data_IF_403475756345
#
_entry.id   IF_403475756345
#
_cell.length_a   1.000
_cell.length_b   1.000
_cell.length_c   1.000
_cell.angle_alpha   90.00
_cell.angle_beta   90.00
_cell.angle_gamma   90.00
#
_symmetry.space_group_name_H-M   'P 1'
#
loop_
_entity.id
_entity.type
_entity.pdbx_description
1 polymer ?
#
# COMPACT_ATOMS: atom_id res chain seq x y z
N UNK A 1 -9.67 26.09 3.24
CA UNK A 1 -9.03 25.14 2.31
C UNK A 1 -8.46 23.86 3.15
N UNK A 2 -9.36 22.94 3.58
CA UNK A 2 -8.40 22.04 4.02
C UNK A 2 -8.43 21.03 3.43
N UNK A 3 -6.97 20.43 3.22
CA UNK A 3 -6.68 19.03 2.25
C UNK A 3 -7.30 17.73 2.09
N UNK A 4 -7.39 17.50 1.01
CA UNK A 4 -8.52 16.49 0.92
C UNK A 4 -8.13 15.43 1.59
N UNK A 5 -8.83 14.73 2.44
CA UNK A 5 -8.28 13.28 3.09
C UNK A 5 -9.31 12.27 2.44
N UNK A 6 -8.97 11.42 1.47
CA UNK A 6 -9.47 10.24 1.18
C UNK A 6 -9.23 8.92 2.19
N UNK A 7 -10.48 9.08 2.59
CA UNK A 7 -10.78 7.52 3.73
C UNK A 7 -10.91 6.41 2.91
N UNK A 8 -9.56 5.77 2.63
CA UNK A 8 -9.69 3.95 1.95
C UNK A 8 -10.77 3.41 3.18
N UNK A 9 -11.59 3.00 2.90
CA UNK A 9 -12.75 2.82 4.11
C UNK A 9 -12.08 0.69 3.72
N UNK A 10 -11.61 -0.01 4.29
CA UNK A 10 -12.05 -1.58 3.93
C UNK A 10 -13.15 -1.47 4.77
N UNK A 11 -14.58 -1.93 4.17
CA UNK A 11 -15.65 -2.62 4.62
C UNK A 11 -15.89 -4.08 5.06
N UNK A 12 -16.01 -4.37 6.18
CA UNK A 12 -17.38 -4.21 6.58
C UNK A 12 -17.61 -2.85 8.03
N UNK A 13 -18.57 -1.84 7.63
CA UNK A 13 -19.36 -1.54 8.75
C UNK A 13 -19.06 0.37 8.81
N UNK A 14 -20.23 0.86 8.55
CA UNK A 14 -20.00 2.39 8.30
C UNK A 14 -20.60 2.99 10.22
N UNK A 15 -20.02 3.51 11.18
CA UNK A 15 -19.96 5.18 11.87
C UNK A 15 -19.02 5.45 12.02
N UNK A 16 -19.32 6.88 12.68
CA UNK A 16 -18.42 7.97 11.94
C UNK A 16 -16.68 8.44 12.58
N UNK A 17 -15.97 8.86 12.07
CA UNK A 17 -14.71 9.59 12.65
C UNK A 17 -15.03 10.55 14.14
N UNK A 18 -14.18 9.46 15.03
CA UNK A 18 -13.42 10.49 15.89
C UNK A 18 -12.63 9.26 16.63
N UNK A 19 -11.37 9.57 17.23
CA UNK A 19 -9.96 8.97 17.80
C UNK A 19 -9.94 7.65 17.37
N UNK A 20 -8.31 8.05 17.25
CA UNK A 20 -7.38 7.20 17.23
C UNK A 20 -8.06 6.27 18.09
N UNK A 21 -8.14 5.01 17.88
CA UNK A 21 -8.01 3.71 18.22
C UNK A 21 -7.94 2.24 16.95
N UNK A 22 -6.61 1.49 16.71
CA UNK A 22 -7.59 0.19 16.40
C UNK A 22 -8.35 -0.48 16.83
N UNK A 23 -9.62 -0.92 15.65
CA UNK A 23 -10.54 -2.37 15.84
C UNK A 23 -11.53 -1.72 14.51
N UNK A 24 -10.92 -1.90 13.44
CA UNK A 24 -11.70 -2.78 12.07
C UNK A 24 -11.11 -3.41 11.57
N UNK A 25 -11.75 -4.74 11.75
CA UNK A 25 -11.45 -6.29 11.09
C UNK A 25 -12.59 -7.13 11.57
N UNK A 26 -13.26 -7.84 10.89
CA UNK A 26 -14.41 -9.03 11.43
C UNK A 26 -13.44 -9.83 12.02
N UNK A 27 -13.31 -9.75 13.62
CA UNK A 27 -12.86 -10.71 14.25
C UNK A 27 -13.62 -12.63 14.09
N UNK A 28 -14.01 -12.85 13.04
CA UNK A 28 -14.78 -14.21 13.70
C UNK A 28 -14.28 -14.72 12.31
N UNK A 29 -13.45 -14.24 11.06
CA UNK A 29 -12.70 -15.40 10.09
C UNK A 29 -10.68 -14.68 9.96
N UNK A 30 -10.61 -13.98 10.88
CA UNK A 30 -8.68 -13.46 10.96
C UNK A 30 -7.98 -14.68 11.31
N UNK A 31 -8.75 -15.89 12.35
CA UNK A 31 -7.67 -16.77 12.60
C UNK A 31 -7.24 -17.32 11.22
N UNK A 32 -7.37 -17.48 10.30
CA UNK A 32 -6.70 -18.03 9.09
C UNK A 32 -6.41 -17.23 7.86
N UNK A 33 -6.37 -15.75 8.36
CA UNK A 33 -6.51 -15.05 7.11
C UNK A 33 -5.00 -14.26 6.53
N UNK A 34 -4.49 -14.44 5.62
CA UNK A 34 -3.12 -13.81 5.75
C UNK A 34 -2.74 -12.31 5.64
N UNK A 35 -3.69 -11.39 5.75
CA UNK A 35 -4.35 -10.06 6.28
C UNK A 35 -4.37 -9.61 7.04
N UNK A 36 -4.57 -10.43 8.34
CA UNK A 36 -4.44 -10.15 10.00
C UNK A 36 -3.49 -9.38 10.22
N UNK A 37 -1.82 -9.90 9.83
CA UNK A 37 -1.30 -8.85 11.02
C UNK A 37 -1.09 -8.13 10.07
N UNK A 38 -1.26 -7.89 8.74
CA UNK A 38 -1.25 -6.30 8.39
C UNK A 38 -1.99 -5.32 8.47
N UNK A 39 -1.02 -4.09 8.47
CA UNK A 39 -2.13 -2.26 7.95
C UNK A 39 -2.48 -2.14 6.61
N UNK A 40 -3.83 -1.32 6.67
CA UNK A 40 -4.11 -1.12 5.64
C UNK A 40 -3.27 -0.71 4.62
N UNK A 41 -2.53 0.25 4.93
CA UNK A 41 -1.40 0.72 3.73
C UNK A 41 -0.77 -0.56 2.91
N UNK A 42 -0.03 -1.66 3.87
CA UNK A 42 0.51 -2.77 3.24
C UNK A 42 -0.24 -3.32 2.34
N UNK A 43 -1.96 -3.74 2.86
CA UNK A 43 -2.60 -4.26 2.15
C UNK A 43 -2.90 -3.41 0.95
N UNK A 44 -2.81 -2.13 1.00
CA UNK A 44 -3.21 -1.35 -0.38
C UNK A 44 -2.21 -1.37 -1.36
N UNK A 45 -1.26 -1.33 -0.38
CA UNK A 45 0.22 -1.82 -1.15
C UNK A 45 0.36 -3.27 -2.54
N UNK A 46 -0.09 -4.03 -1.33
CA UNK A 46 0.38 -5.44 -2.33
C UNK A 46 -0.78 -5.69 -2.95
N UNK A 47 -2.26 -5.06 -3.00
CA UNK A 47 -3.45 -5.09 -3.74
C UNK A 47 -3.10 -4.14 -5.48
N UNK A 48 -2.15 -3.22 -5.07
CA UNK A 48 -1.82 -2.72 -6.24
C UNK A 48 -0.75 -3.62 -7.17
N UNK A 49 -0.03 -4.28 -6.25
CA UNK A 49 1.31 -5.44 -6.51
C UNK A 49 0.41 -6.71 -7.65
N UNK A 50 -1.03 -7.00 -6.85
CA UNK A 50 -1.81 -7.95 -7.11
C UNK A 50 -2.48 -7.08 -8.84
N UNK A 51 -1.90 -5.88 -9.35
CA UNK A 51 -3.28 -5.90 -10.40
C UNK A 51 -4.23 -5.01 -9.81
N UNK A 52 -4.19 -4.56 -9.12
CA UNK A 52 -5.16 -3.60 -8.38
C UNK A 52 -5.35 -2.27 -8.85
N UNK A 53 -6.30 -1.97 -9.77
CA UNK A 53 -5.70 -0.28 -10.26
C UNK A 53 -6.97 0.50 -9.74
N UNK A 54 -6.87 1.55 -8.49
CA UNK A 54 -8.15 2.20 -7.67
C UNK A 54 -8.77 2.98 -8.92
N UNK A 55 -7.95 3.58 -9.97
CA UNK A 55 -8.74 4.62 -10.61
C UNK A 55 -8.96 4.38 -12.06
N UNK A 56 -9.31 2.64 -12.58
CA UNK A 56 -9.95 2.18 -13.02
C UNK A 56 -11.57 1.68 -12.35
N UNK A 57 -11.15 1.04 -11.39
CA UNK A 57 -12.05 0.72 -10.55
C UNK A 57 -13.09 2.10 -10.31
N UNK A 58 -12.34 3.05 -9.62
CA UNK A 58 -13.66 4.29 -9.17
C UNK A 58 -14.31 4.98 -10.39
N UNK A 59 -13.67 4.96 -11.73
CA UNK A 59 -14.41 5.22 -13.34
C UNK A 59 -15.16 4.48 -13.67
N UNK A 60 -15.19 2.67 -13.31
CA UNK A 60 -15.88 2.15 -13.73
C UNK A 60 -17.12 1.86 -12.75
N UNK A 61 -17.20 2.25 -11.47
CA UNK A 61 -18.16 2.57 -10.57
C UNK A 61 -18.81 4.32 -10.64
N UNK A 62 -18.28 5.27 -11.68
CA UNK A 62 -18.71 6.45 -11.89
C UNK A 62 -18.55 7.48 -11.25
N UNK A 63 -17.57 7.35 -9.96
CA UNK A 63 -17.34 7.91 -8.76
C UNK A 63 -16.15 8.93 -8.94
N UNK A 64 -15.47 9.02 -9.94
CA UNK A 64 -14.58 9.41 -10.58
C UNK A 64 -14.88 10.18 -12.44
N UNK A 65 -15.62 11.15 -12.85
CA UNK A 65 -15.60 11.78 -13.86
C UNK A 65 -14.65 13.01 -13.91
N UNK A 66 -14.06 12.11 -15.32
CA UNK A 66 -12.66 13.16 -15.86
C UNK A 66 -13.38 13.91 -16.16
N UNK A 67 -13.07 15.45 -15.90
CA UNK A 67 -13.44 16.52 -16.34
C UNK A 67 -12.19 17.19 -17.18
N UNK A 68 -12.34 18.14 -18.09
CA UNK A 68 -11.01 18.53 -18.84
C UNK A 68 -10.41 19.60 -17.73
N UNK A 69 -9.19 19.85 -17.16
CA UNK A 69 -9.31 21.35 -16.29
C UNK A 69 -9.20 22.16 -17.35
N UNK A 70 -9.44 23.01 -18.82
CA UNK A 70 -10.02 24.15 -19.21
C UNK A 70 -11.52 24.15 -19.08
N UNK A 71 -12.40 23.10 -18.80
CA UNK A 71 -13.61 23.39 -18.73
C UNK A 71 -13.99 23.69 -17.33
N UNK A 72 -13.17 23.56 -16.24
CA UNK A 72 -13.23 24.00 -14.69
C UNK A 72 -12.70 25.28 -14.78
N UNK A 73 -11.91 26.14 -15.92
CA UNK A 73 -11.99 27.55 -15.73
C UNK A 73 -13.36 28.69 -16.11
N UNK A 74 -13.17 29.32 -15.58
CA UNK A 74 -14.67 30.47 -15.85
C UNK A 74 -14.74 31.29 -17.15
N UNK A 75 -15.27 31.46 -18.08
CA UNK A 75 -15.48 32.05 -19.25
C UNK A 75 -15.33 33.29 -19.19
N UNK A 76 -15.79 33.98 -18.23
CA UNK A 76 -15.44 35.30 -18.02
C UNK A 76 -15.34 35.93 -16.00
N UNK A 77 -14.76 36.49 -15.64
CA UNK A 77 -14.51 37.53 -13.97
C UNK A 77 -14.60 38.50 -14.43
N UNK A 78 -15.57 39.37 -14.33
CA UNK A 78 -15.53 40.87 -13.97
C UNK A 78 -14.51 41.69 -13.10
N UNK A 79 -14.60 42.48 -13.69
CA UNK A 79 -13.36 43.35 -12.66
C UNK A 79 -14.14 43.90 -10.79
N UNK A 80 -15.21 43.78 -10.52
CA UNK A 80 -15.63 43.54 -9.23
C UNK A 80 -15.53 41.57 -8.79
N UNK A 81 -14.80 40.94 -9.48
CA UNK A 81 -14.86 39.59 -9.11
C UNK A 81 -15.86 38.58 -9.47
N UNK A 82 -17.41 38.97 -10.27
CA UNK A 82 -17.77 38.30 -10.44
C UNK A 82 -17.56 37.27 -11.35
N UNK A 83 -17.91 36.12 -11.00
CA UNK A 83 -17.43 34.94 -12.06
C UNK A 83 -18.98 34.32 -12.78
N UNK A 84 -18.58 33.89 -13.94
CA UNK A 84 -19.78 33.43 -14.99
C UNK A 84 -19.22 32.51 -15.92
N UNK A 85 -19.94 31.96 -16.50
CA UNK A 85 -20.26 30.70 -17.65
C UNK A 85 -19.47 29.74 -16.65
N UNK A 86 -18.93 29.34 -15.37
CA UNK A 86 -18.92 28.57 -14.86
C UNK A 86 -19.85 28.01 -13.93
N UNK A 87 -20.34 26.72 -14.76
CA UNK A 87 -21.21 25.59 -14.06
C UNK A 87 -20.56 25.28 -12.61
N UNK A 88 -20.79 25.54 -11.64
CA UNK A 88 -20.90 24.19 -10.31
C UNK A 88 -20.75 23.18 -10.52
N UNK A 89 -19.71 22.37 -10.89
CA UNK A 89 -20.26 20.92 -11.01
C UNK A 89 -20.08 20.20 -9.38
N UNK A 90 -21.54 19.28 -9.64
CA UNK A 90 -21.72 19.02 -8.69
C UNK A 90 -20.40 17.75 -7.84
N UNK A 91 -19.83 17.08 -8.50
CA UNK A 91 -18.47 16.65 -8.39
C UNK A 91 -17.78 17.60 -6.93
N UNK A 92 -17.64 18.76 -7.12
CA UNK A 92 -16.99 19.56 -6.49
C UNK A 92 -17.28 19.84 -4.71
N UNK A 93 -18.57 18.97 -4.32
CA UNK A 93 -19.61 18.90 -3.38
C UNK A 93 -18.85 17.74 -2.50
N UNK A 94 -18.86 17.56 -1.47
CA UNK A 94 -18.76 16.55 -0.63
C UNK A 94 -19.44 15.48 -1.03
N UNK A 95 -19.19 14.08 -1.18
CA UNK A 95 -19.67 12.87 -1.29
C UNK A 95 -19.18 11.89 -0.62
N UNK A 96 -20.22 11.38 0.07
CA UNK A 96 -19.46 10.37 1.89
C UNK A 96 -19.77 9.05 0.85
N UNK A 97 -19.79 8.60 -0.58
CA UNK A 97 -20.06 7.34 -1.10
C UNK A 97 -18.91 6.65 -0.74
N UNK A 98 -19.00 5.95 -0.41
CA UNK A 98 -17.27 4.80 0.01
C UNK A 98 -17.99 3.52 -1.06
N UNK A 99 -16.64 3.21 -1.66
CA UNK A 99 -16.81 1.73 -2.90
C UNK A 99 -16.10 0.97 -2.17
N UNK A 100 -16.27 -0.46 -2.22
CA UNK A 100 -15.84 -1.72 -1.68
C UNK A 100 -15.10 -2.19 -2.77
N UNK A 101 -13.91 -2.54 -2.28
CA UNK A 101 -12.37 -2.82 -3.00
C UNK A 101 -12.59 -4.82 -2.85
N UNK A 102 -12.25 -5.01 -3.93
CA UNK A 102 -12.59 -6.08 -4.09
C UNK A 102 -11.20 -6.67 -4.12
N UNK A 103 -10.84 -7.78 -2.87
CA UNK A 103 -9.53 -8.87 -2.26
C UNK A 103 -8.69 -9.80 -3.18
N UNK A 104 -10.01 -10.83 -4.04
CA UNK A 104 -9.76 -11.86 -4.58
C UNK A 104 -9.12 -11.80 -5.30
N UNK A 105 -8.19 -10.99 -6.62
CA UNK A 105 -7.11 -11.26 -6.71
C UNK A 105 -5.91 -11.60 -5.98
N UNK A 106 -5.75 -11.00 -5.07
CA UNK A 106 -4.85 -10.36 -3.83
C UNK A 106 -4.81 -11.37 -3.00
N UNK A 107 -6.11 -12.12 -3.02
CA UNK A 107 -5.76 -13.75 -1.93
C UNK A 107 -5.57 -15.37 -2.82
N UNK A 108 -5.98 -15.13 -3.85
CA UNK A 108 -5.66 -15.94 -4.87
C UNK A 108 -3.67 -15.70 -5.09
N UNK A 109 -3.07 -14.38 -5.12
CA UNK A 109 -1.94 -14.68 -5.18
C UNK A 109 -1.42 -15.26 -3.47
N UNK A 110 -1.92 -14.69 -3.12
CA UNK A 110 -1.39 -15.52 -1.16
C UNK A 110 -1.91 -16.54 -1.15
N UNK A 111 -2.56 -17.94 -2.11
CA UNK A 111 -3.40 -18.87 -2.01
C UNK A 111 -2.17 -19.36 -3.29
N UNK A 112 -1.32 -19.02 -3.87
CA UNK A 112 -0.32 -19.25 -4.74
C UNK A 112 1.05 -19.53 -3.98
N UNK A 113 1.72 -18.84 -2.96
CA UNK A 113 2.74 -18.61 -2.55
C UNK A 113 2.51 -19.35 -0.99
N UNK A 114 3.98 -20.08 -0.78
CA UNK A 114 4.19 -20.40 0.13
C UNK A 114 4.23 -20.36 1.60
N UNK A 115 3.64 -20.65 2.38
CA UNK A 115 3.46 -20.54 3.80
C UNK A 115 4.72 -19.89 4.82
N UNK A 116 5.69 -20.31 4.58
CA UNK A 116 7.10 -19.70 4.79
C UNK A 116 7.57 -18.40 4.60
N UNK A 117 6.57 -17.87 3.34
CA UNK A 117 6.97 -16.95 3.25
C UNK A 117 5.97 -16.02 3.52
N UNK A 118 5.18 -16.11 4.27
CA UNK A 118 4.46 -15.43 5.85
C UNK A 118 4.73 -15.24 6.99
N UNK A 119 6.33 -16.02 6.97
CA UNK A 119 6.48 -16.26 8.06
C UNK A 119 8.29 -16.45 8.02
N UNK A 120 9.13 -15.81 7.68
CA UNK A 120 10.76 -16.18 7.18
C UNK A 120 11.24 -16.30 8.31
N UNK A 121 11.94 -17.19 8.68
CA UNK A 121 13.20 -16.99 9.94
C UNK A 121 14.35 -16.27 9.36
N UNK A 122 13.99 -14.93 11.24
CA UNK A 122 15.29 -14.72 10.37
C UNK A 122 16.76 -15.07 11.36
N UNK A 123 16.02 -15.78 12.25
CA UNK A 123 17.22 -16.23 13.56
C UNK A 123 17.69 -17.79 12.95
N UNK A 124 17.42 -18.33 12.02
CA UNK A 124 18.30 -19.73 11.53
C UNK A 124 19.33 -19.22 10.48
N UNK A 125 20.73 -19.70 11.14
CA UNK A 125 21.70 -19.70 10.18
C UNK A 125 20.72 -20.45 9.03
N UNK A 126 21.00 -19.85 7.37
CA UNK A 126 19.98 -19.86 6.24
C UNK A 126 20.09 -21.79 5.98
N UNK A 127 19.63 -22.82 6.67
CA UNK A 127 20.09 -24.28 6.25
C UNK A 127 18.83 -24.63 5.92
N UNK A 128 17.96 -24.09 6.03
CA UNK A 128 16.74 -24.66 5.17
C UNK A 128 16.68 -24.33 3.56
N UNK A 129 16.02 -25.18 3.15
CA UNK A 129 16.20 -25.29 1.87
C UNK A 129 15.29 -24.18 1.33
N UNK A 130 14.31 -23.68 1.80
CA UNK A 130 12.94 -23.12 1.63
C UNK A 130 14.20 -21.54 0.80
N UNK A 131 14.95 -20.88 2.45
CA UNK A 131 15.53 -20.02 2.63
C UNK A 131 16.87 -20.37 1.33
N UNK A 132 17.40 -21.51 1.12
CA UNK A 132 18.72 -21.16 -0.01
C UNK A 132 17.66 -20.98 -1.14
N UNK A 133 16.41 -21.77 -1.64
CA UNK A 133 16.01 -21.67 -3.03
C UNK A 133 15.51 -19.80 -2.87
N UNK A 134 14.90 -19.34 -1.86
CA UNK A 134 14.16 -17.82 -2.07
C UNK A 134 15.69 -16.82 -2.11
N UNK A 135 16.97 -17.08 -1.34
CA UNK A 135 17.92 -16.47 -1.89
C UNK A 135 18.34 -16.62 -2.90
N UNK A 136 18.33 -17.60 -4.04
CA UNK A 136 18.95 -17.74 -5.44
C UNK A 136 17.84 -17.23 -6.36
N UNK A 137 16.42 -16.75 -5.83
CA UNK A 137 15.06 -16.61 -6.96
C UNK A 137 15.78 -15.13 -6.59
N UNK A 138 15.79 -14.19 -5.34
CA UNK A 138 16.45 -13.08 -4.66
C UNK A 138 17.37 -12.42 -5.26
N UNK A 139 18.40 -13.66 -5.61
CA UNK A 139 19.30 -12.69 -6.44
C UNK A 139 19.09 -12.76 -7.93
N UNK A 140 18.31 -13.43 -8.20
CA UNK A 140 18.16 -13.09 -10.05
C UNK A 140 17.26 -11.93 -10.29
N UNK A 141 16.31 -11.86 -9.55
CA UNK A 141 15.00 -10.56 -9.84
C UNK A 141 15.87 -8.59 -9.15
N UNK A 142 16.98 -9.26 -8.08
CA UNK A 142 17.86 -8.12 -7.65
C UNK A 142 18.94 -7.49 -9.45
N UNK A 143 19.18 -8.64 -10.19
CA UNK A 143 19.85 -8.23 -11.42
C UNK A 143 18.83 -7.43 -11.96
N UNK A 144 17.23 -7.53 -12.13
CA UNK A 144 16.59 -6.73 -12.69
C UNK A 144 16.53 -5.09 -12.82
N UNK A 145 15.72 -4.17 -13.63
CA UNK A 145 15.88 -3.06 -13.42
C UNK A 145 14.54 -3.05 -12.49
N UNK A 146 15.28 -1.63 -11.72
CA UNK A 146 14.30 -1.38 -10.14
C UNK A 146 12.41 -1.16 -10.77
N UNK A 147 12.39 -1.07 -12.09
CA UNK A 147 10.91 -0.53 -12.29
C UNK A 147 10.23 -2.07 -12.45
N UNK A 148 10.94 -2.93 -12.75
CA UNK A 148 10.41 -4.64 -12.66
C UNK A 148 9.83 -5.31 -10.84
N UNK A 149 11.19 -4.92 -10.25
CA UNK A 149 11.61 -5.18 -8.81
C UNK A 149 10.48 -4.30 -8.31
N UNK A 150 10.35 -3.44 -8.68
CA UNK A 150 8.89 -2.91 -7.53
C UNK A 150 7.58 -3.10 -8.12
N UNK A 151 7.45 -3.86 -9.34
CA UNK A 151 6.41 -4.14 -9.50
C UNK A 151 6.15 -5.84 -8.96
N UNK A 152 7.33 -6.57 -8.71
CA UNK A 152 7.25 -8.00 -8.76
C UNK A 152 6.32 -8.48 -7.17
N UNK A 153 5.19 -8.81 -7.02
CA UNK A 153 4.53 -9.28 -6.01
C UNK A 153 5.34 -9.81 -5.05
N UNK A 154 6.23 -11.09 -5.38
CA UNK A 154 6.40 -12.31 -4.40
C UNK A 154 7.69 -11.41 -3.82
N UNK A 155 9.03 -10.94 -4.66
CA UNK A 155 9.50 -9.95 -4.49
C UNK A 155 9.38 -9.17 -3.49
N UNK A 156 8.33 -7.65 -3.42
CA UNK A 156 8.40 -6.80 -2.47
C UNK A 156 7.34 -7.48 -1.44
N UNK A 157 6.71 -8.47 -1.66
CA UNK A 157 6.09 -8.96 -0.73
C UNK A 157 6.92 -9.63 0.81
N UNK A 158 8.30 -10.37 0.22
CA UNK A 158 9.44 -10.81 1.04
C UNK A 158 10.15 -9.38 1.73
N UNK A 159 10.41 -8.68 0.32
CA UNK A 159 11.09 -7.17 1.42
C UNK A 159 10.23 -6.56 2.37
N UNK A 160 9.02 -6.69 2.10
CA UNK A 160 7.91 -6.02 2.95
C UNK A 160 8.18 -6.86 4.24
N UNK A 161 7.70 -8.12 4.35
CA UNK A 161 8.04 -9.18 5.63
C UNK A 161 9.42 -8.72 6.30
N UNK A 162 10.59 -8.67 5.82
CA UNK A 162 11.81 -8.67 6.12
C UNK A 162 12.24 -7.17 6.80
N UNK A 163 11.70 -6.09 5.68
CA UNK A 163 11.66 -4.86 6.90
C UNK A 163 11.02 -4.66 7.70
N UNK A 164 9.88 -4.64 7.72
CA UNK A 164 8.86 -5.11 8.71
C UNK A 164 9.66 -5.53 10.10
N UNK A 165 10.16 -6.47 10.02
CA UNK A 165 10.93 -7.38 11.19
C UNK A 165 12.11 -6.63 11.54
N UNK A 166 13.14 -6.35 10.59
CA UNK A 166 14.00 -5.62 10.67
C UNK A 166 13.84 -4.10 11.37
N UNK A 167 12.81 -3.52 10.93
CA UNK A 167 12.53 -2.38 12.01
C UNK A 167 12.19 -2.43 13.14
N UNK A 168 11.03 -3.17 13.48
CA UNK A 168 11.07 -3.92 14.65
C UNK A 168 11.89 -4.29 15.67
N UNK A 169 12.83 -4.79 15.67
CA UNK A 169 14.22 -5.29 16.05
C UNK A 169 15.39 -4.69 15.73
N UNK A 170 15.14 -3.49 15.44
CA UNK A 170 15.88 -2.52 15.37
C UNK A 170 15.96 -1.91 16.94
N UNK A 171 17.19 -1.50 17.60
CA UNK A 171 18.38 -1.27 17.11
C UNK A 171 19.33 -2.87 16.72
N UNK A 172 18.40 -3.71 16.87
CA UNK A 172 19.43 -5.26 17.42
C UNK A 172 20.00 -5.55 16.34
N UNK A 173 19.33 -5.53 15.33
CA UNK A 173 19.63 -6.38 14.05
C UNK A 173 20.20 -4.97 12.96
N UNK A 174 20.52 -4.27 13.32
CA UNK A 174 21.10 -2.86 12.56
C UNK A 174 21.83 -3.49 11.57
N UNK A 175 22.94 -4.24 11.51
CA UNK A 175 24.07 -4.93 10.58
C UNK A 175 23.24 -5.39 9.89
N UNK A 176 21.93 -6.04 9.93
CA UNK A 176 21.16 -6.88 9.13
C UNK A 176 20.47 -5.63 8.49
N UNK A 177 19.58 -4.88 8.60
CA UNK A 177 19.07 -3.92 8.22
C UNK A 177 20.29 -2.94 6.99
N UNK A 178 21.17 -2.84 7.55
CA UNK A 178 22.31 -2.37 6.68
C UNK A 178 22.50 -2.84 4.79
N UNK A 179 22.44 -4.37 5.68
CA UNK A 179 23.22 -5.20 4.94
C UNK A 179 21.87 -5.72 3.78
N UNK A 180 20.60 -5.54 4.34
CA UNK A 180 19.34 -6.07 3.33
C UNK A 180 19.18 -4.89 2.80
N UNK A 181 18.91 -3.51 3.41
CA UNK A 181 19.04 -1.79 2.76
C UNK A 181 19.84 -1.98 1.31
N UNK A 182 21.47 -2.05 1.00
CA UNK A 182 21.76 -2.35 -0.03
C UNK A 182 21.33 -3.12 -1.02
N UNK A 183 20.88 -4.13 -1.05
CA UNK A 183 20.13 -5.02 -1.85
C UNK A 183 18.98 -4.13 -2.67
N UNK A 184 17.93 -3.57 -1.75
CA UNK A 184 17.00 -2.71 -2.34
C UNK A 184 15.99 -2.47 -0.57
N UNK A 185 15.20 -1.51 -0.97
CA UNK A 185 14.54 -1.08 -0.04
C UNK A 185 13.11 -0.78 -0.51
N UNK A 186 12.04 -1.63 -0.22
CA UNK A 186 10.71 -1.98 -0.34
C UNK A 186 10.03 -0.36 -0.53
N UNK A 187 9.27 0.12 -1.48
CA UNK A 187 8.80 1.64 -1.52
C UNK A 187 7.97 2.13 -0.34
N UNK A 188 7.25 0.98 0.30
CA UNK A 188 6.65 1.26 1.82
C UNK A 188 7.26 1.71 2.88
N UNK A 189 8.73 0.81 2.79
CA UNK A 189 9.09 1.41 3.82
C UNK A 189 10.36 2.45 3.77
N UNK A 190 10.60 2.76 2.70
CA UNK A 190 11.86 3.76 2.56
C UNK A 190 11.83 4.75 3.18
N UNK A 191 11.27 5.25 4.03
CA UNK A 191 11.46 6.47 4.77
C UNK A 191 11.78 6.18 6.41
N UNK A 192 10.91 4.81 6.46
CA UNK A 192 11.40 4.34 7.81
C UNK A 192 12.92 3.95 8.29
N UNK A 193 13.34 3.01 7.27
CA UNK A 193 14.54 2.61 6.21
C UNK A 193 15.53 3.32 6.62
N UNK A 194 15.53 5.05 5.90
CA UNK A 194 16.17 5.47 6.02
C UNK A 194 16.15 6.53 7.17
N UNK A 195 15.23 7.09 8.13
CA UNK A 195 15.19 7.35 9.10
C UNK A 195 16.20 6.57 10.45
N UNK A 196 15.97 5.43 10.31
CA UNK A 196 16.56 4.26 10.96
C UNK A 196 18.62 4.26 10.44
N UNK A 197 18.65 4.07 9.08
CA UNK A 197 19.93 4.51 8.41
C UNK A 197 20.82 5.47 8.98
N UNK A 198 19.79 6.87 9.04
CA UNK A 198 20.42 7.92 9.77
C UNK A 198 20.51 8.26 11.27
N UNK A 199 19.44 7.23 11.77
CA UNK A 199 19.89 8.13 13.15
C UNK A 199 18.95 8.85 13.74
N UNK A 200 17.97 9.18 13.13
CA UNK A 200 16.86 10.09 13.22
C UNK A 200 16.00 9.70 13.36
N UNK A 201 15.27 10.04 14.61
CA UNK A 201 13.76 9.64 15.54
C UNK A 201 13.07 10.97 15.84
#
# INVERSE_FOLDING_TARGET
PIPRSFQLTLFDGVIPVLDHNLDLIDFKNLDTSPFRCRTIDQIYYLWKLAGGDLIAVLKNAGLIKISPSISKVSKFVTDRGDVYGLQRDVNTLFDDTSFQLSLQELENRFNEMPIEMLHPLLEGGGDSEFEKRQEELDKIIERQPLAVRENDFEYQFHRLILFERLLASYPYQKERLYTEARKDIPPIYRAFVWAALLEIS
#
